data_IF_462816945536
#
_entry.id   IF_462816945536
#
_cell.length_a   1.000
_cell.length_b   1.000
_cell.length_c   1.000
_cell.angle_alpha   90.00
_cell.angle_beta   90.00
_cell.angle_gamma   90.00
#
_symmetry.space_group_name_H-M   'P 1'
#
loop_
_entity.id
_entity.type
_entity.pdbx_description
1 polymer ?
#
# COMPACT_ATOMS: atom_id res chain seq x y z
N UNK A 1 -0.16 -14.27 5.98
CA UNK A 1 1.02 -13.77 5.87
C UNK A 1 1.09 -12.80 5.80
N UNK A 2 2.05 -11.75 6.26
CA UNK A 2 2.29 -11.01 6.37
C UNK A 2 3.32 -9.95 5.33
N UNK A 3 3.00 -8.91 4.63
CA UNK A 3 4.48 -8.48 4.11
C UNK A 3 4.83 -6.47 4.25
N UNK A 4 5.69 -6.64 4.10
CA UNK A 4 5.85 -5.09 4.07
C UNK A 4 6.34 -4.51 2.95
N UNK A 5 5.77 -4.05 1.86
CA UNK A 5 5.29 -2.83 0.63
C UNK A 5 6.37 -1.92 0.47
N UNK A 6 6.96 -1.37 -0.47
CA UNK A 6 7.65 -0.14 -0.59
C UNK A 6 7.83 0.07 -2.19
N UNK A 7 7.12 1.11 -2.43
CA UNK A 7 7.35 1.21 -3.50
C UNK A 7 7.08 2.74 -3.94
N UNK A 8 8.07 3.42 -5.39
CA UNK A 8 7.61 5.06 -6.13
C UNK A 8 6.35 5.07 -6.03
N UNK A 9 5.84 5.96 -5.58
CA UNK A 9 4.35 6.47 -5.54
C UNK A 9 4.79 7.73 -7.06
N UNK A 10 3.58 7.03 -7.94
CA UNK A 10 3.12 7.59 -9.16
C UNK A 10 2.21 9.04 -9.11
N UNK A 11 3.15 10.01 -8.76
CA UNK A 11 2.44 11.66 -8.04
C UNK A 11 1.40 12.08 -9.10
N UNK A 12 1.68 11.71 -10.44
CA UNK A 12 -0.01 12.14 -11.28
C UNK A 12 -1.27 11.98 -10.94
N UNK A 13 -0.57 10.83 -10.16
CA UNK A 13 -2.09 9.71 -9.92
C UNK A 13 -2.52 9.72 -8.48
N UNK A 14 -1.65 10.10 -7.52
CA UNK A 14 -1.34 9.79 -6.11
C UNK A 14 -2.83 10.34 -5.79
N UNK A 15 -3.38 11.77 -6.02
CA UNK A 15 -4.46 11.98 -5.71
C UNK A 15 -5.77 11.36 -6.20
N UNK A 16 -6.06 10.68 -6.62
CA UNK A 16 -6.95 10.11 -7.52
C UNK A 16 -7.28 8.59 -6.36
N UNK A 17 -6.14 7.79 -6.51
CA UNK A 17 -6.03 6.88 -5.19
C UNK A 17 -6.37 7.32 -3.71
N UNK A 18 -5.93 8.65 -3.67
CA UNK A 18 -6.90 9.20 -2.53
C UNK A 18 -8.20 9.07 -2.37
N UNK A 19 -8.58 9.61 -3.31
CA UNK A 19 -9.96 10.04 -3.79
C UNK A 19 -10.98 8.30 -3.88
N UNK A 20 -10.17 7.52 -4.50
CA UNK A 20 -10.74 6.11 -4.40
C UNK A 20 -10.57 5.53 -3.03
N UNK A 21 -9.55 5.59 -2.27
CA UNK A 21 -9.99 5.19 -0.88
C UNK A 21 -10.71 5.51 -0.05
N UNK A 22 -11.14 6.82 -0.37
CA UNK A 22 -11.86 7.72 0.50
C UNK A 22 -13.45 7.64 0.39
N UNK A 23 -14.05 7.04 -0.96
CA UNK A 23 -15.04 6.52 -1.25
C UNK A 23 -15.28 5.05 -1.11
N UNK A 24 -14.10 3.95 -1.04
CA UNK A 24 -14.15 3.33 -0.28
C UNK A 24 -14.21 2.08 -1.53
N UNK A 25 -13.65 2.34 -2.67
CA UNK A 25 -13.90 2.07 -4.27
C UNK A 25 -13.35 0.57 -4.21
N UNK A 26 -12.19 0.20 -3.22
CA UNK A 26 -11.83 -1.09 -3.52
C UNK A 26 -12.10 -2.14 -1.93
N UNK A 27 -12.73 -1.79 -1.51
CA UNK A 27 -13.33 -2.43 -0.14
C UNK A 27 -14.08 -3.81 -0.38
N UNK A 28 -14.63 -3.83 -1.91
CA UNK A 28 -15.71 -5.08 -2.39
C UNK A 28 -14.89 -6.03 -2.93
N UNK A 29 -13.24 -5.54 -3.33
CA UNK A 29 -12.41 -6.35 -3.97
C UNK A 29 -12.63 -7.47 -2.52
N UNK A 30 -12.24 -8.68 -3.58
CA UNK A 30 -11.52 -10.31 -2.40
C UNK A 30 -10.61 -10.99 -3.01
N UNK A 31 -9.85 -11.29 -2.18
CA UNK A 31 -10.21 -11.02 -0.73
C UNK A 31 -9.57 -9.92 0.13
N UNK A 32 -8.88 -9.10 -0.77
CA UNK A 32 -7.58 -8.40 0.13
C UNK A 32 -8.29 -7.12 0.06
N UNK A 33 -9.78 -6.44 -0.38
CA UNK A 33 -10.23 -5.08 -0.46
C UNK A 33 -10.16 -4.54 0.81
N UNK A 34 -10.51 -4.94 2.14
CA UNK A 34 -10.22 -4.18 3.48
C UNK A 34 -9.11 -3.96 4.04
N UNK A 35 -8.43 -5.01 3.40
CA UNK A 35 -7.38 -4.99 3.93
C UNK A 35 -5.95 -3.88 3.13
N UNK A 36 -6.30 -4.26 2.53
CA UNK A 36 -5.61 -3.18 1.09
C UNK A 36 -5.92 -1.75 1.49
N UNK A 37 -7.11 -1.37 1.27
CA UNK A 37 -7.67 -0.01 1.89
C UNK A 37 -6.90 0.41 2.82
N UNK A 38 -7.16 -0.44 4.11
CA UNK A 38 -6.89 -0.04 5.90
C UNK A 38 -5.41 0.09 5.22
N UNK A 39 -4.13 -0.64 4.77
CA UNK A 39 -2.90 -0.50 4.86
C UNK A 39 -2.49 0.76 4.10
N UNK A 40 -2.97 1.43 2.67
CA UNK A 40 -2.93 2.42 2.01
C UNK A 40 -3.44 3.79 2.77
N UNK A 41 -4.54 3.86 3.54
CA UNK A 41 -4.97 5.00 4.11
C UNK A 41 -3.55 5.22 5.60
N UNK A 42 -2.96 3.94 5.86
CA UNK A 42 -1.98 4.19 6.67
C UNK A 42 -0.92 4.40 6.60
N UNK A 43 -0.22 4.07 5.36
CA UNK A 43 0.73 3.97 4.83
C UNK A 43 1.68 5.30 4.93
N UNK A 44 3.05 5.10 4.75
CA UNK A 44 4.32 6.30 5.52
C UNK A 44 5.23 6.30 4.19
N UNK A 45 5.86 7.59 4.30
CA UNK A 45 6.60 7.48 3.55
C UNK A 45 8.63 7.82 3.86
N UNK A 46 8.91 7.03 2.94
CA UNK A 46 10.41 7.63 2.82
C UNK A 46 10.90 8.39 2.13
N UNK A 47 12.11 9.15 2.64
CA UNK A 47 12.54 10.47 1.37
C UNK A 47 12.41 9.63 0.10
N UNK A 48 12.63 11.02 -0.81
CA UNK A 48 12.22 10.70 -2.07
C UNK A 48 11.12 10.28 -3.04
N UNK A 49 10.07 9.87 -1.78
CA UNK A 49 8.64 9.72 -2.43
C UNK A 49 8.26 8.26 -2.52
N UNK A 50 9.22 7.26 -1.72
CA UNK A 50 8.67 6.15 -1.32
C UNK A 50 7.54 5.71 -0.76
N UNK A 51 6.59 5.10 -1.37
CA UNK A 51 5.40 4.66 0.04
C UNK A 51 5.88 3.12 0.56
N UNK A 52 5.45 3.21 1.92
CA UNK A 52 6.02 1.77 2.49
C UNK A 52 4.60 1.80 3.74
N UNK A 53 4.45 0.59 2.89
CA UNK A 53 2.64 -0.03 4.22
C UNK A 53 3.36 -1.48 4.62
N UNK A 54 2.55 -2.18 5.47
CA UNK A 54 2.30 -3.32 5.91
C UNK A 54 1.12 -3.86 5.31
N UNK A 55 0.79 -5.41 4.61
CA UNK A 55 -0.64 -5.65 4.26
C UNK A 55 -0.29 -7.45 4.65
N UNK A 56 -1.74 -7.87 4.89
CA UNK A 56 -1.63 -9.18 4.93
C UNK A 56 -1.94 -9.36 3.55
N UNK A 57 -0.95 -10.55 2.98
CA UNK A 57 -0.81 -10.76 1.92
C UNK A 57 -1.68 -12.55 1.80
N UNK A 58 -2.12 -12.42 0.54
CA UNK A 58 -3.31 -13.51 0.35
C UNK A 58 -2.87 -14.61 -0.98
N UNK A 59 -2.05 -14.08 -1.36
CA UNK A 59 -1.62 -14.38 -3.38
C UNK A 59 0.02 -14.68 -2.91
N UNK A 60 -0.15 -15.73 -4.34
CA UNK A 60 1.15 -16.49 -4.32
C UNK A 60 1.47 -16.00 -6.33
N UNK A 61 2.65 -15.43 -6.45
CA UNK A 61 3.56 -14.43 -5.67
C UNK A 61 2.89 -13.44 -4.87
N UNK A 62 3.33 -12.79 -3.79
CA UNK A 62 3.02 -12.21 -2.80
C UNK A 62 2.48 -10.38 -3.79
N UNK A 63 1.04 -10.32 -3.15
CA UNK A 63 0.35 -9.23 -3.61
C UNK A 63 0.20 -9.26 -5.22
N UNK A 64 -0.20 -10.69 -5.31
CA UNK A 64 0.00 -10.75 -7.18
C UNK A 64 -1.47 -9.96 -7.59
N UNK A 65 -2.27 -10.05 -6.83
CA UNK A 65 -3.94 -9.61 -7.09
C UNK A 65 -3.72 -7.93 -6.72
N UNK A 66 -3.70 -7.55 -5.50
CA UNK A 66 -3.47 -6.31 -5.51
C UNK A 66 -2.87 -5.25 -6.45
N UNK A 67 -1.40 -5.77 -7.04
CA UNK A 67 -1.44 -5.51 -7.61
C UNK A 67 -1.75 -5.50 -9.53
N UNK A 68 -2.04 -6.57 -9.62
CA UNK A 68 -3.31 -6.51 -11.16
C UNK A 68 -4.42 -5.77 -10.96
N UNK A 69 -5.16 -5.79 -9.57
CA UNK A 69 -6.25 -4.81 -9.79
C UNK A 69 -6.11 -3.41 -9.57
N UNK A 70 -5.24 -2.70 -8.34
CA UNK A 70 -4.73 -1.68 -7.91
C UNK A 70 -3.07 -1.10 -8.08
N UNK A 71 -2.94 -1.85 -7.81
CA UNK A 71 -1.23 -1.35 -6.98
C UNK A 71 -0.73 -0.93 -7.82
N UNK A 72 -0.41 -1.32 -9.28
CA UNK A 72 0.08 -1.01 -10.43
C UNK A 72 0.11 -0.28 -11.20
N UNK A 73 -1.31 0.76 -11.20
CA UNK A 73 -1.90 2.01 -11.42
C UNK A 73 -1.31 3.31 -10.70
N UNK A 74 -0.88 2.95 -9.50
CA UNK A 74 -0.47 3.77 -9.01
C UNK A 74 0.71 4.24 -8.25
N UNK A 75 1.55 3.11 -8.56
CA UNK A 75 3.00 2.57 -7.40
C UNK A 75 3.52 1.95 -8.82
N UNK A 76 5.18 2.21 -8.57
CA UNK A 76 6.09 1.79 -9.74
C UNK A 76 7.00 0.88 -8.83
N UNK A 77 7.69 -0.12 -8.84
CA UNK A 77 9.18 -0.89 -9.04
C UNK A 77 8.56 -1.20 -7.16
N UNK A 78 7.54 -1.92 -6.99
CA UNK A 78 6.91 -2.35 -5.76
C UNK A 78 7.97 -3.10 -5.25
N UNK A 79 8.27 -3.26 -4.24
CA UNK A 79 9.61 -4.55 -3.31
C UNK A 79 8.49 -4.96 -2.17
N UNK A 80 8.88 -6.15 -2.00
CA UNK A 80 7.73 -6.68 -0.88
C UNK A 80 8.84 -7.69 0.02
N UNK A 81 8.94 -7.45 1.46
CA UNK A 81 9.25 -8.32 2.39
C UNK A 81 8.46 -8.76 3.18
N UNK A 82 8.68 -10.30 3.70
CA UNK A 82 7.91 -11.24 4.31
C UNK A 82 8.11 -10.55 6.22
N UNK A 83 7.32 -10.66 6.70
CA UNK A 83 7.28 -10.04 8.21
C UNK A 83 5.98 -10.65 9.11
N UNK A 84 6.48 -10.49 10.23
CA UNK A 84 5.52 -10.74 11.35
C UNK A 84 4.77 -10.08 11.00
N UNK A 85 3.28 -9.90 11.93
CA UNK A 85 2.18 -9.44 12.07
C UNK A 85 2.57 -7.93 12.82
N UNK A 86 2.26 -6.93 12.06
CA UNK A 86 2.82 -5.89 12.87
C UNK A 86 4.21 -5.58 13.19
N UNK A 87 5.22 -6.34 12.60
CA UNK A 87 6.25 -6.07 12.50
C UNK A 87 6.66 -4.67 11.75
N UNK A 88 6.47 -4.66 10.20
CA UNK A 88 6.60 -3.81 9.51
C UNK A 88 6.12 -2.32 9.78
N UNK A 89 4.47 -2.68 10.54
CA UNK A 89 4.64 -0.87 11.41
C UNK A 89 5.24 -0.11 12.12
N UNK A 90 5.93 -1.52 13.02
CA UNK A 90 6.68 -0.77 14.10
C UNK A 90 8.14 -0.33 13.70
N UNK A 91 8.71 -0.85 12.40
CA UNK A 91 9.88 -0.60 11.77
C UNK A 91 9.87 1.35 10.72
N UNK A 92 8.44 1.17 10.60
CA UNK A 92 7.77 2.19 9.98
C UNK A 92 7.37 3.13 10.99
N UNK A 93 7.05 3.36 12.12
CA UNK A 93 6.12 4.18 12.96
C UNK A 93 6.74 5.66 12.67
N UNK A 94 7.91 5.51 13.01
CA UNK A 94 8.44 6.90 13.05
C UNK A 94 8.62 7.73 11.58
N UNK A 95 7.96 7.17 10.62
CA UNK A 95 7.97 7.99 9.27
C UNK A 95 6.70 8.70 9.08
N UNK A 96 6.99 9.86 8.48
CA UNK A 96 5.47 10.71 8.10
C UNK A 96 4.58 9.45 7.56
N UNK A 97 3.55 10.11 7.72
CA UNK A 97 2.43 9.49 7.63
C UNK A 97 2.46 9.95 5.76
N UNK A 98 2.09 9.27 4.50
CA UNK A 98 2.02 9.68 2.97
C UNK A 98 0.81 10.34 2.96
N UNK A 99 2.09 11.82 2.17
CA UNK A 99 1.12 13.11 1.42
C UNK A 99 0.60 12.81 0.77
N UNK A 100 -0.76 12.59 0.65
CA UNK A 100 -2.06 12.47 -0.50
C UNK A 100 -2.19 13.77 -1.08
N UNK A 101 -1.64 15.15 -0.83
CA UNK A 101 -2.49 16.15 -0.86
C UNK A 101 -1.20 16.90 -2.10
N UNK A 102 -0.86 16.27 -2.68
CA UNK A 102 -0.08 16.86 -3.42
C UNK A 102 -0.19 17.56 -4.64
#
# INVERSE_FOLDING_TARGET
MWVLGASNALWLTISELQDRLQEGAFIGLRPFGKALTHSLKEARTQSDGIAIWEEEDYCSPPLAEERAAVLDNYFDEISIERVDAGEGWKRIKALPKLNWNR
#
